data_IF_819133619579
#
_entry.id   IF_819133619579
#
_cell.length_a   1.000
_cell.length_b   1.000
_cell.length_c   1.000
_cell.angle_alpha   90.00
_cell.angle_beta   90.00
_cell.angle_gamma   90.00
#
_symmetry.space_group_name_H-M   'P 1'
#
loop_
_entity.id
_entity.type
_entity.pdbx_description
1 polymer ?
#
# COMPACT_ATOMS: atom_id res chain seq x y z
N UNK A 1 -6.13 8.12 -23.59
CA UNK A 1 -5.09 6.71 -22.82
C UNK A 1 -5.97 5.73 -22.61
N UNK A 2 -5.12 4.68 -22.46
CA UNK A 2 -5.54 3.38 -22.24
C UNK A 2 -6.18 3.04 -20.67
N UNK A 3 -6.01 4.00 -19.89
CA UNK A 3 -7.15 4.36 -18.89
C UNK A 3 -8.19 4.54 -19.11
N UNK A 4 -8.29 5.40 -19.68
CA UNK A 4 -9.66 6.20 -20.24
C UNK A 4 -10.12 4.93 -20.66
N UNK A 5 -10.20 4.61 -21.55
CA UNK A 5 -10.93 3.09 -22.42
C UNK A 5 -11.02 2.77 -21.08
N UNK A 6 -10.54 1.89 -20.28
CA UNK A 6 -10.69 0.72 -19.19
C UNK A 6 -11.69 1.69 -18.43
N UNK A 7 -11.53 3.08 -17.96
CA UNK A 7 -12.66 3.45 -17.36
C UNK A 7 -13.88 3.28 -17.94
N UNK A 8 -14.30 3.64 -18.94
CA UNK A 8 -15.47 3.45 -19.73
C UNK A 8 -15.61 2.10 -19.76
N UNK A 9 -15.03 1.10 -19.74
CA UNK A 9 -15.57 -0.53 -19.84
C UNK A 9 -16.14 -0.39 -18.34
N UNK A 10 -15.58 -0.05 -17.28
CA UNK A 10 -16.34 -0.20 -16.08
C UNK A 10 -17.33 0.89 -15.56
N UNK A 11 -17.18 1.46 -16.35
CA UNK A 11 -18.66 2.51 -16.52
C UNK A 11 -20.20 1.61 -17.13
N UNK A 12 -19.57 1.45 -17.75
CA UNK A 12 -20.30 0.76 -19.05
C UNK A 12 -20.70 -0.79 -18.09
N UNK A 13 -20.43 -1.14 -17.38
CA UNK A 13 -20.12 -2.60 -16.42
C UNK A 13 -21.41 -2.16 -15.44
N UNK A 14 -21.04 -0.95 -14.34
CA UNK A 14 -21.51 -0.40 -13.69
C UNK A 14 -22.78 -0.22 -14.27
N UNK A 15 -23.19 0.11 -15.27
CA UNK A 15 -24.49 0.80 -15.93
C UNK A 15 -25.36 -0.12 -16.17
N UNK A 16 -24.58 -1.14 -17.05
CA UNK A 16 -25.41 -1.93 -17.50
C UNK A 16 -25.05 -3.50 -17.72
N UNK A 17 -24.54 -4.21 -16.50
CA UNK A 17 -24.02 -5.51 -15.73
C UNK A 17 -22.93 -5.99 -17.66
N UNK A 18 -22.42 -5.19 -18.61
CA UNK A 18 -21.60 -5.57 -19.33
C UNK A 18 -20.51 -6.21 -19.06
N UNK A 19 -20.22 -7.16 -19.54
CA UNK A 19 -18.38 -8.12 -19.21
C UNK A 19 -17.76 -7.39 -19.59
N UNK A 20 -16.73 -7.19 -18.84
CA UNK A 20 -15.70 -6.58 -18.47
C UNK A 20 -14.54 -7.33 -19.31
N UNK A 21 -13.85 -6.76 -20.23
CA UNK A 21 -12.98 -7.79 -20.82
C UNK A 21 -11.81 -7.03 -21.58
N UNK A 22 -10.61 -7.36 -21.83
CA UNK A 22 -9.40 -6.88 -22.25
C UNK A 22 -8.63 -4.92 -21.31
N UNK A 23 -8.43 -4.80 -20.01
CA UNK A 23 -8.21 -4.26 -19.95
C UNK A 23 -6.83 -3.93 -19.64
N UNK A 24 -6.60 -2.92 -20.50
CA UNK A 24 -4.72 -2.66 -20.66
C UNK A 24 -4.24 -1.95 -19.49
N UNK A 25 -4.69 -1.38 -18.78
CA UNK A 25 -3.96 -0.64 -17.79
C UNK A 25 -4.29 -1.04 -15.71
N UNK A 26 -5.94 -0.52 -16.03
CA UNK A 26 -6.59 -0.96 -14.92
C UNK A 26 -6.49 -2.31 -14.53
N UNK A 27 -6.40 -2.58 -12.72
CA UNK A 27 -6.48 -3.44 -12.91
C UNK A 27 -8.05 -3.91 -11.62
N UNK A 28 -9.09 -4.54 -12.32
CA UNK A 28 -10.29 -4.32 -11.16
C UNK A 28 -10.83 -5.79 -10.27
N UNK A 29 -11.14 -5.32 -9.24
CA UNK A 29 -11.90 -6.18 -8.27
C UNK A 29 -13.71 -6.12 -8.63
N UNK A 30 -14.25 -7.34 -8.33
CA UNK A 30 -13.69 -9.13 -8.37
C UNK A 30 -12.90 -9.96 -9.32
N UNK A 31 -12.74 -9.23 -10.48
CA UNK A 31 -12.32 -9.76 -11.32
C UNK A 31 -11.12 -10.50 -11.56
N UNK A 32 -9.91 -9.11 -11.26
CA UNK A 32 -8.31 -10.11 -11.41
C UNK A 32 -7.72 -9.01 -10.46
N UNK A 33 -7.88 -8.23 -9.60
CA UNK A 33 -7.03 -7.29 -8.06
C UNK A 33 -6.17 -8.44 -7.58
N UNK A 34 -7.69 -9.07 -6.69
CA UNK A 34 -6.50 -10.47 -5.70
C UNK A 34 -5.16 -10.77 -6.33
N UNK A 35 -5.96 -11.65 -7.59
CA UNK A 35 -4.67 -12.54 -8.43
C UNK A 35 -3.37 -11.74 -8.84
N UNK A 36 -3.37 -10.65 -9.00
CA UNK A 36 -2.46 -9.12 -10.17
C UNK A 36 -1.80 -8.79 -8.28
N UNK A 37 -2.23 -9.07 -7.31
CA UNK A 37 -1.84 -8.44 -6.03
C UNK A 37 -0.89 -9.51 -5.80
N UNK A 38 -1.85 -11.42 -5.39
CA UNK A 38 -1.24 -12.49 -5.37
C UNK A 38 0.30 -12.44 -6.29
N UNK A 39 0.08 -12.53 -7.59
CA UNK A 39 1.18 -12.59 -8.56
C UNK A 39 2.69 -11.40 -8.04
N UNK A 40 2.35 -10.40 -7.94
CA UNK A 40 3.35 -9.32 -7.14
C UNK A 40 4.21 -9.88 -5.79
N UNK A 41 3.30 -9.88 -5.21
CA UNK A 41 3.85 -10.57 -3.87
C UNK A 41 4.55 -12.50 -4.16
N UNK A 42 4.17 -13.15 -5.04
CA UNK A 42 5.30 -14.23 -5.09
C UNK A 42 6.02 -14.11 -5.87
N UNK A 43 6.20 -12.99 -6.98
CA UNK A 43 7.78 -12.33 -8.12
C UNK A 43 8.37 -12.11 -6.84
N UNK A 44 7.87 -11.14 -5.44
CA UNK A 44 9.18 -10.63 -5.08
C UNK A 44 9.75 -11.57 -3.97
N UNK A 45 8.56 -12.88 -3.46
CA UNK A 45 9.15 -13.85 -2.78
C UNK A 45 9.93 -14.69 -3.53
N UNK A 46 10.07 -14.50 -4.59
CA UNK A 46 10.79 -15.36 -5.95
C UNK A 46 12.39 -15.27 -5.91
N UNK A 47 12.32 -13.31 -6.04
CA UNK A 47 13.57 -12.71 -5.97
C UNK A 47 14.37 -13.06 -4.75
N UNK A 48 13.73 -12.48 -3.68
CA UNK A 48 14.03 -13.20 -2.22
C UNK A 48 14.54 -14.44 -2.38
N UNK A 49 14.37 -15.34 -2.53
CA UNK A 49 14.98 -16.66 -2.57
C UNK A 49 15.88 -16.59 -3.49
N UNK A 50 15.96 -15.82 -4.74
CA UNK A 50 17.08 -16.20 -5.23
C UNK A 50 18.15 -14.80 -4.98
N UNK A 51 18.41 -14.53 -3.75
CA UNK A 51 19.35 -13.40 -3.36
C UNK A 51 19.33 -12.16 -3.95
N UNK A 52 17.88 -11.98 -5.01
CA UNK A 52 17.93 -10.39 -5.26
C UNK A 52 17.20 -9.50 -4.79
N UNK A 53 17.52 -8.47 -4.98
CA UNK A 53 16.31 -7.09 -4.35
C UNK A 53 14.91 -7.44 -4.10
N UNK A 54 14.25 -7.81 -3.09
CA UNK A 54 13.04 -7.68 -2.97
C UNK A 54 11.83 -7.04 -1.80
N UNK A 55 11.49 -6.53 -2.26
CA UNK A 55 10.63 -5.39 -1.25
C UNK A 55 9.18 -5.21 -1.55
N UNK A 56 8.53 -5.11 -0.82
CA UNK A 56 6.92 -4.59 -0.50
C UNK A 56 6.70 -3.54 0.52
N UNK A 57 6.44 -2.74 -0.10
CA UNK A 57 5.14 -1.64 0.35
C UNK A 57 4.05 -1.45 0.30
N UNK A 58 3.38 -1.61 1.53
CA UNK A 58 1.63 -1.52 1.41
C UNK A 58 1.29 -0.36 2.38
N UNK A 59 0.51 0.29 1.76
CA UNK A 59 0.17 1.61 2.41
C UNK A 59 -1.39 1.25 2.00
N UNK A 60 -2.45 1.41 3.52
CA UNK A 60 -4.00 0.73 2.92
C UNK A 60 -4.74 1.03 4.49
N UNK A 61 -6.10 1.23 4.12
CA UNK A 61 -7.15 0.68 6.01
C UNK A 61 -7.16 0.00 6.55
N UNK A 62 -6.92 -1.85 5.87
CA UNK A 62 -7.12 -2.65 6.15
C UNK A 62 -6.81 -3.85 5.69
N UNK A 63 -6.07 -4.79 5.92
CA UNK A 63 -5.13 -5.89 5.46
C UNK A 63 -5.92 -7.29 6.66
N UNK A 64 -7.06 -7.57 5.72
CA UNK A 64 -7.61 -9.11 6.05
C UNK A 64 -8.06 -10.21 5.33
N UNK A 65 -7.44 -10.08 4.53
CA UNK A 65 -7.57 -11.20 3.38
C UNK A 65 -6.36 -12.19 3.99
N UNK A 66 -7.20 -13.45 4.32
CA UNK A 66 -5.91 -14.05 5.07
C UNK A 66 -4.84 -14.85 3.92
N UNK A 67 -5.45 -15.14 2.89
CA UNK A 67 -4.66 -15.59 1.50
C UNK A 67 -3.57 -14.48 1.37
N UNK A 68 -3.69 -13.50 1.27
CA UNK A 68 -2.85 -11.97 0.48
C UNK A 68 -1.71 -12.09 1.67
N UNK A 69 -2.53 -12.17 3.29
CA UNK A 69 -2.03 -12.09 4.68
C UNK A 69 -0.57 -13.41 4.62
N UNK A 70 -0.69 -14.81 4.48
CA UNK A 70 0.04 -15.45 4.39
C UNK A 70 1.10 -15.42 3.40
N UNK A 71 0.87 -15.04 1.83
CA UNK A 71 1.99 -14.45 1.39
C UNK A 71 2.62 -13.67 1.54
N UNK A 72 2.36 -12.53 2.15
CA UNK A 72 3.35 -11.47 2.76
C UNK A 72 3.98 -12.18 3.60
N UNK A 73 3.57 -12.60 4.53
CA UNK A 73 4.70 -13.59 5.70
C UNK A 73 5.50 -14.53 5.24
N UNK A 74 5.48 -14.93 3.95
CA UNK A 74 5.78 -16.05 3.23
C UNK A 74 7.32 -15.16 2.50
N UNK A 75 6.71 -14.11 1.78
CA UNK A 75 7.80 -13.29 1.07
C UNK A 75 8.82 -12.87 1.97
N UNK A 76 8.44 -12.36 3.97
CA UNK A 76 9.28 -11.89 4.83
C UNK A 76 10.39 -13.36 4.98
N UNK A 77 9.74 -14.77 5.39
CA UNK A 77 10.76 -15.50 5.37
C UNK A 77 11.43 -15.59 4.75
N UNK A 78 10.86 -15.42 3.10
CA UNK A 78 11.75 -15.93 2.00
C UNK A 78 13.28 -14.67 2.00
N UNK A 79 12.96 -13.80 2.90
CA UNK A 79 14.04 -13.07 2.81
C UNK A 79 13.83 -11.28 2.24
N UNK A 80 12.01 -11.43 1.82
CA UNK A 80 11.99 -9.76 1.51
C UNK A 80 11.84 -9.31 2.58
N UNK A 81 12.25 -7.60 2.39
CA UNK A 81 11.59 -6.37 3.15
C UNK A 81 9.88 -5.89 2.93
N UNK A 82 9.28 -6.28 3.88
CA UNK A 82 8.03 -6.42 4.01
C UNK A 82 7.55 -5.06 4.91
N UNK A 83 7.14 -3.75 4.47
CA UNK A 83 6.60 -3.10 5.39
C UNK A 83 5.11 -2.60 4.91
N UNK A 84 4.43 -2.91 5.80
CA UNK A 84 2.93 -2.50 5.93
C UNK A 84 2.71 -1.19 6.71
N UNK A 85 2.21 -0.48 5.81
CA UNK A 85 1.78 0.65 6.75
C UNK A 85 -0.04 0.49 6.81
N UNK A 86 -0.77 0.21 7.79
CA UNK A 86 -2.05 -0.12 8.21
C UNK A 86 -2.68 0.75 9.12
N UNK A 87 -3.84 1.31 8.69
CA UNK A 87 -4.27 2.50 9.76
C UNK A 87 -5.49 1.66 10.99
N UNK A 88 -5.79 0.57 10.32
CA UNK A 88 -6.64 -0.18 11.23
C UNK A 88 -6.31 -1.45 11.32
N UNK A 89 -7.44 -2.79 10.41
CA UNK A 89 -6.86 -4.23 11.40
C UNK A 89 -6.43 -4.58 9.96
N UNK A 90 -4.90 -5.41 11.11
CA UNK A 90 -4.37 -5.56 10.25
C UNK A 90 -4.13 -7.45 10.98
N UNK A 91 -3.69 -8.76 10.06
CA UNK A 91 -3.86 -9.98 10.54
C UNK A 91 -2.83 -10.71 10.37
N UNK A 92 -1.93 -9.72 9.86
CA UNK A 92 -0.30 -10.51 9.89
C UNK A 92 0.28 -9.81 11.48
N UNK A 93 0.68 -10.87 12.11
CA UNK A 93 1.18 -10.24 12.86
C UNK A 93 3.25 -9.85 12.58
N UNK A 94 3.60 -8.49 13.66
CA UNK A 94 4.86 -7.78 12.87
C UNK A 94 6.03 -8.80 13.47
N UNK A 95 6.93 -9.47 12.85
CA UNK A 95 8.28 -9.93 13.06
C UNK A 95 8.24 -11.47 14.21
N UNK A 96 6.89 -12.22 13.85
CA UNK A 96 6.58 -13.48 14.80
C UNK A 96 7.53 -14.00 14.13
N UNK A 97 8.71 -14.72 14.71
CA UNK A 97 9.34 -15.72 14.57
C UNK A 97 8.92 -17.00 13.98
N UNK A 98 9.71 -17.39 12.41
CA UNK A 98 9.16 -18.34 12.15
C UNK A 98 7.92 -18.06 11.00
N UNK A 99 7.37 -17.29 11.46
CA UNK A 99 6.08 -17.46 10.46
C UNK A 99 6.10 -15.87 9.35
N UNK A 100 6.75 -14.64 10.15
CA UNK A 100 6.70 -13.17 9.63
C UNK A 100 7.31 -12.30 9.68
N UNK A 101 8.70 -13.11 10.17
CA UNK A 101 10.40 -12.34 10.59
C UNK A 101 10.96 -10.96 9.82
N UNK A 102 10.41 -11.11 8.20
CA UNK A 102 10.72 -10.06 7.47
C UNK A 102 9.76 -8.83 7.43
N UNK A 103 8.65 -9.20 8.17
CA UNK A 103 7.52 -8.05 8.16
C UNK A 103 7.22 -6.90 9.22
N UNK A 104 6.86 -5.97 8.73
CA UNK A 104 7.23 -4.57 9.73
C UNK A 104 5.30 -4.12 9.64
N UNK A 105 5.12 -3.73 10.72
CA UNK A 105 3.78 -3.41 10.41
C UNK A 105 3.67 -1.83 11.33
N UNK A 106 3.06 -0.71 11.06
CA UNK A 106 2.70 0.24 11.25
C UNK A 106 1.74 0.88 11.28
N UNK A 107 0.92 1.45 12.20
CA UNK A 107 0.04 2.54 11.81
C UNK A 107 -0.05 4.02 12.28
N UNK A 108 -0.25 4.81 10.91
CA UNK A 108 -0.50 6.30 11.49
C UNK A 108 -1.80 6.69 11.76
N UNK A 109 -1.87 7.85 12.98
CA UNK A 109 -2.87 8.33 13.74
C UNK A 109 -2.09 9.75 14.18
N UNK A 110 -2.23 10.51 13.19
CA UNK A 110 -2.14 11.57 13.23
C UNK A 110 -3.21 12.79 13.30
N UNK A 111 -3.32 13.65 13.06
CA UNK A 111 -4.26 15.33 12.65
C UNK A 111 -5.15 14.70 11.19
N UNK A 112 -4.84 14.34 10.71
CA UNK A 112 -5.62 13.92 9.46
C UNK A 112 -6.02 12.30 8.97
N UNK A 113 -6.54 12.28 8.41
CA UNK A 113 -7.43 11.04 8.33
C UNK A 113 -6.24 10.07 6.67
N UNK A 114 -5.36 8.84 7.02
CA UNK A 114 -4.77 8.46 6.31
C UNK A 114 -5.90 7.58 5.44
N UNK A 115 -5.97 7.40 4.54
CA UNK A 115 -7.29 7.13 3.51
C UNK A 115 -6.67 6.55 1.97
N UNK A 116 -5.66 7.05 1.69
CA UNK A 116 -4.86 6.84 0.60
C UNK A 116 -4.21 5.10 0.70
N UNK A 117 -4.16 4.57 -0.72
CA UNK A 117 -3.99 2.80 -0.99
C UNK A 117 -2.88 3.18 -1.96
N UNK A 118 -1.40 2.82 -1.42
CA UNK A 118 -0.60 2.56 -2.43
C UNK A 118 0.36 1.18 -2.02
N UNK A 119 0.32 0.01 -3.39
CA UNK A 119 1.32 -0.97 -3.83
C UNK A 119 2.12 -0.87 -4.23
N UNK A 120 3.73 -1.10 -3.39
CA UNK A 120 4.77 -0.52 -4.18
C UNK A 120 5.47 -2.40 -3.77
N UNK A 121 5.83 -2.95 -5.15
CA UNK A 121 6.47 -3.94 -5.40
C UNK A 121 8.05 -3.88 -6.11
N UNK A 122 8.82 -4.32 -5.15
CA UNK A 122 10.44 -4.62 -6.11
C UNK A 122 10.24 -6.65 -6.16
N UNK A 123 10.73 -6.87 -6.84
CA UNK A 123 11.40 -7.64 -7.37
C UNK A 123 12.23 -8.01 -8.25
N UNK A 124 14.01 -7.77 -7.97
CA UNK A 124 15.40 -7.70 -9.05
C UNK A 124 15.33 -6.64 -9.35
N UNK A 125 14.83 -6.43 -10.27
CA UNK A 125 15.07 -5.05 -11.35
C UNK A 125 13.56 -4.49 -11.42
N UNK A 126 13.09 -5.29 -11.35
CA UNK A 126 11.34 -4.76 -11.87
C UNK A 126 10.67 -4.30 -10.40
N UNK A 127 10.35 -3.24 -10.82
CA UNK A 127 9.18 -2.22 -9.80
C UNK A 127 7.85 -2.09 -10.39
N UNK A 128 7.28 -2.07 -9.45
CA UNK A 128 6.06 -2.28 -10.02
C UNK A 128 5.05 -0.87 -8.69
N UNK A 129 4.01 -0.07 -8.94
CA UNK A 129 3.87 0.61 -7.97
C UNK A 129 1.97 0.84 -8.80
N UNK A 130 0.87 0.88 -7.48
CA UNK A 130 -0.22 0.82 -8.45
C UNK A 130 -0.92 2.15 -6.69
N UNK A 131 -2.20 2.85 -7.00
CA UNK A 131 -2.71 3.59 -6.42
C UNK A 131 -4.21 2.69 -6.57
N UNK A 132 -4.90 2.59 -5.46
CA UNK A 132 -6.38 1.57 -5.10
C UNK A 132 -7.20 2.50 -4.69
N UNK A 133 -8.38 1.95 -4.70
CA UNK A 133 -9.84 2.50 -3.95
C UNK A 133 -9.90 0.92 -3.32
N UNK A 134 -9.32 0.08 -3.41
CA UNK A 134 -9.38 -1.31 -2.76
C UNK A 134 -8.26 -1.35 -1.04
N UNK A 135 -8.76 -1.36 -0.12
CA UNK A 135 -8.24 -2.43 0.96
C UNK A 135 -8.16 -4.11 0.77
N UNK A 136 -6.71 -4.67 1.09
CA UNK A 136 -6.95 -5.97 1.38
C UNK A 136 -7.36 -6.81 1.99
N UNK A 137 -9.16 -6.94 2.30
CA UNK A 137 -10.03 -7.37 2.50
C UNK A 137 -10.92 -8.47 1.54
N UNK A 138 -11.52 -9.31 2.44
CA UNK A 138 -12.05 -10.02 0.96
C UNK A 138 -13.61 -9.17 0.52
N UNK A 139 -14.19 -8.77 1.08
CA UNK A 139 -15.32 -7.43 0.53
C UNK A 139 -14.76 -6.63 -0.73
N UNK A 140 -13.32 -5.84 -0.46
CA UNK A 140 -13.05 -5.24 -1.54
C UNK A 140 -12.44 -6.35 -2.78
N UNK A 141 -12.15 -7.39 -2.55
CA UNK A 141 -11.24 -7.96 -3.10
C UNK A 141 -12.15 -8.99 -4.32
N UNK A 142 -13.01 -9.54 -3.62
CA UNK A 142 -14.44 -10.37 -4.41
C UNK A 142 -15.84 -10.03 -4.30
N UNK A 143 -15.91 -8.60 -3.90
CA UNK A 143 -17.44 -8.35 -3.93
C UNK A 143 -17.88 -7.04 -4.35
N UNK A 144 -17.16 -5.87 -4.53
CA UNK A 144 -17.22 -4.72 -5.06
C UNK A 144 -16.20 -4.64 -5.66
N UNK A 145 -16.70 -3.52 -6.96
CA UNK A 145 -15.92 -2.69 -7.58
C UNK A 145 -14.80 -1.95 -7.29
N UNK A 146 -13.62 -1.95 -7.07
CA UNK A 146 -12.89 -1.52 -6.63
C UNK A 146 -11.63 -1.57 -8.14
N UNK A 147 -10.77 -0.45 -8.02
CA UNK A 147 -10.10 -0.18 -9.18
C UNK A 147 -8.60 -0.25 -8.62
N UNK A 148 -7.52 -0.92 -9.15
CA UNK A 148 -5.80 -0.25 -8.97
C UNK A 148 -5.23 0.14 -10.19
N UNK A 149 -4.89 1.84 -10.12
CA UNK A 149 -4.24 1.54 -11.38
C UNK A 149 -2.34 2.06 -11.65
N UNK A 150 -1.98 1.48 -12.28
CA UNK A 150 -0.63 1.48 -12.41
C UNK A 150 0.28 2.97 -12.05
N UNK A 151 1.38 3.20 -11.56
CA UNK A 151 2.03 4.56 -11.47
C UNK A 151 2.99 3.93 -12.57
N UNK A 152 2.96 4.41 -13.95
CA UNK A 152 4.40 4.50 -14.69
C UNK A 152 5.20 5.26 -15.04
N UNK A 153 4.73 6.79 -14.61
CA UNK A 153 5.58 7.36 -14.82
C UNK A 153 6.93 7.30 -13.64
N UNK A 154 8.10 7.62 -14.01
CA UNK A 154 8.77 7.48 -12.52
C UNK A 154 9.05 8.63 -12.29
N UNK A 155 9.00 9.60 -12.32
CA UNK A 155 8.92 10.83 -11.70
C UNK A 155 7.82 10.64 -10.36
N UNK A 156 6.96 10.79 -11.13
CA UNK A 156 5.72 10.34 -10.10
C UNK A 156 5.86 8.82 -8.92
N UNK A 157 6.23 8.05 -9.64
CA UNK A 157 6.48 6.93 -8.82
C UNK A 157 7.57 7.36 -7.64
N UNK A 158 8.80 8.20 -7.96
CA UNK A 158 9.38 8.77 -7.16
C UNK A 158 9.10 9.56 -5.91
N UNK A 159 8.01 10.33 -6.12
CA UNK A 159 7.56 11.47 -5.38
C UNK A 159 6.79 10.69 -4.56
N UNK A 160 5.76 9.60 -4.78
CA UNK A 160 5.09 8.93 -3.99
C UNK A 160 5.87 8.29 -3.19
N UNK A 161 7.21 7.28 -4.03
CA UNK A 161 7.98 6.97 -2.35
C UNK A 161 8.74 7.73 -1.64
N UNK A 162 8.33 8.99 -1.95
CA UNK A 162 9.59 9.63 -1.39
C UNK A 162 8.49 10.41 -0.09
N UNK A 163 7.39 11.11 -0.98
CA UNK A 163 6.08 11.57 0.27
C UNK A 163 5.03 11.42 1.16
N UNK A 164 4.93 9.81 0.16
CA UNK A 164 3.60 8.98 0.87
C UNK A 164 4.12 7.65 1.48
N UNK A 165 5.17 7.23 1.18
CA UNK A 165 5.84 5.71 1.74
C UNK A 165 7.15 5.92 2.81
N UNK A 166 8.40 6.93 2.28
CA UNK A 166 9.82 6.62 2.93
C UNK A 166 9.12 7.89 4.21
N UNK A 167 8.21 8.91 4.06
CA UNK A 167 7.78 10.08 5.37
C UNK A 167 7.26 9.46 6.15
N UNK A 168 6.26 8.15 5.87
CA UNK A 168 5.55 7.43 6.51
C UNK A 168 6.69 6.44 7.40
N UNK A 169 7.01 5.64 6.75
CA UNK A 169 8.13 4.43 7.12
C UNK A 169 9.34 5.23 8.38
N UNK A 170 9.33 6.53 8.14
CA UNK A 170 10.29 7.46 8.94
C UNK A 170 9.64 8.12 9.68
N UNK A 171 8.51 8.45 9.93
CA UNK A 171 7.48 8.59 10.95
C UNK A 171 7.62 8.52 12.62
N UNK A 172 8.24 9.76 13.37
CA UNK A 172 8.87 9.72 14.62
C UNK A 172 7.73 9.96 15.38
N UNK A 173 6.68 10.40 15.39
CA UNK A 173 5.60 11.35 15.83
C UNK A 173 4.26 10.38 16.07
N UNK A 174 3.63 10.27 14.68
CA UNK A 174 2.48 9.93 14.50
C UNK A 174 2.26 8.22 14.38
N UNK A 175 3.35 7.77 14.37
CA UNK A 175 3.53 6.42 14.04
C UNK A 175 3.31 5.30 15.19
N UNK A 176 2.51 4.18 15.50
CA UNK A 176 2.17 3.23 15.98
C UNK A 176 2.85 2.08 15.66
N UNK A 177 4.17 1.17 16.65
CA UNK A 177 4.51 -0.13 15.81
C UNK A 177 3.78 -1.03 16.54
N UNK A 178 3.69 -2.12 15.23
CA UNK A 178 2.92 -3.73 16.36
C UNK A 178 4.50 -4.16 16.30
N UNK A 179 4.16 -5.16 17.63
CA UNK A 179 4.75 -6.38 18.02
C UNK A 179 4.54 -7.56 17.29
N UNK A 180 5.04 -8.71 17.74
CA UNK A 180 4.95 -10.23 17.30
C UNK A 180 3.62 -10.66 18.00
N UNK A 181 3.20 -9.89 18.97
CA UNK A 181 2.39 -10.44 19.84
C UNK A 181 1.07 -9.43 19.19
N UNK A 182 0.91 -8.52 17.90
CA UNK A 182 -0.34 -7.89 17.83
C UNK A 182 -0.58 -6.69 18.11
N UNK A 183 0.70 -6.32 19.36
CA UNK A 183 -0.29 -5.02 19.84
C UNK A 183 0.96 -3.79 19.30
N UNK A 184 0.11 -2.65 19.27
CA UNK A 184 0.58 -1.33 18.90
C UNK A 184 1.12 -0.99 20.33
N UNK A 185 2.33 0.04 19.84
CA UNK A 185 3.05 0.56 20.35
C UNK A 185 3.64 2.13 20.01
N UNK A 186 3.19 3.27 20.85
CA UNK A 186 3.89 4.61 19.93
C UNK A 186 5.21 4.81 19.85
N UNK A 187 5.60 4.98 18.81
CA UNK A 187 6.93 5.12 18.32
C UNK A 187 7.55 6.60 19.33
N UNK A 188 7.05 7.32 19.93
CA UNK A 188 7.27 8.34 20.59
C UNK A 188 7.68 7.60 22.01
N UNK A 189 6.81 6.91 22.64
CA UNK A 189 7.28 5.55 24.14
C UNK A 189 8.24 4.57 23.24
N UNK A 190 8.39 4.57 22.78
CA UNK A 190 10.03 3.40 22.01
C UNK A 190 10.70 3.96 21.89
N UNK A 191 10.77 5.66 21.72
CA UNK A 191 11.70 6.04 21.25
C UNK A 191 12.30 6.84 22.79
N UNK A 192 11.28 7.63 23.29
CA UNK A 192 11.56 8.45 24.67
C UNK A 192 12.08 9.89 24.20
N UNK A 193 11.27 9.77 22.66
CA UNK A 193 11.60 11.63 22.28
C UNK A 193 10.38 11.68 20.80
N UNK A 194 9.88 12.81 20.62
CA UNK A 194 9.03 13.06 19.45
C UNK A 194 9.91 13.16 18.33
N UNK A 195 9.72 12.34 17.45
CA UNK A 195 10.46 12.57 16.17
C UNK A 195 9.51 13.00 15.30
N UNK A 196 10.10 13.65 13.71
CA UNK A 196 9.17 14.24 13.03
C UNK A 196 7.66 13.34 12.68
N UNK A 197 6.90 14.77 12.35
CA UNK A 197 5.66 13.58 11.64
C UNK A 197 5.45 13.92 10.22
N UNK A 198 5.25 12.66 9.51
CA UNK A 198 5.09 12.76 8.07
C UNK A 198 3.85 13.59 7.58
N UNK A 199 2.91 13.61 8.04
CA UNK A 199 1.83 14.84 8.17
C UNK A 199 2.08 16.32 8.34
N UNK A 200 2.66 16.55 9.69
CA UNK A 200 3.57 18.32 9.62
C UNK A 200 4.38 18.30 8.77
N UNK A 201 5.40 17.32 8.28
CA UNK A 201 6.27 17.44 7.07
C UNK A 201 5.49 17.87 5.73
N UNK A 202 4.27 17.38 5.66
CA UNK A 202 3.34 17.33 3.86
C UNK A 202 2.48 18.42 3.93
N UNK A 203 2.34 19.40 4.82
CA UNK A 203 1.28 20.61 5.57
C UNK A 203 2.37 21.14 5.25
N UNK A 204 3.54 21.74 5.64
CA UNK A 204 4.68 22.85 5.67
C UNK A 204 5.28 22.44 3.96
N UNK A 205 5.18 21.58 3.41
CA UNK A 205 5.41 21.20 2.18
C UNK A 205 4.75 22.02 0.95
N UNK A 206 3.19 21.49 1.31
CA UNK A 206 2.22 22.18 0.42
C UNK A 206 1.10 23.46 0.47
N UNK A 207 1.38 23.40 2.27
CA UNK A 207 0.33 24.59 2.98
C UNK A 207 1.04 25.87 2.55
N UNK A 208 2.79 25.93 2.16
CA UNK A 208 2.56 27.43 1.38
C UNK A 208 2.08 27.76 -0.17
N UNK A 209 1.79 26.52 -0.54
CA UNK A 209 1.19 26.15 -2.17
C UNK A 209 -0.19 27.37 -2.70
N UNK A 210 -0.45 26.65 -1.33
CA UNK A 210 -2.26 27.32 -0.80
C UNK A 210 -2.54 28.99 -0.75
N UNK A 211 -1.40 30.02 -0.82
CA UNK A 211 -1.28 31.20 -0.61
C UNK A 211 -0.79 31.84 -2.21
N UNK A 212 -1.53 30.81 -2.90
CA UNK A 212 -1.19 32.00 -4.22
C UNK A 212 -2.00 31.10 -5.24
N UNK A 213 -3.07 31.91 -4.67
CA UNK A 213 -4.50 31.93 -6.04
C UNK A 213 -5.44 30.65 -6.44
N UNK A 214 -6.36 31.02 -7.11
CA UNK A 214 -7.47 30.95 -6.97
C UNK A 214 -8.68 30.49 -5.83
N UNK A 215 -9.65 31.55 -5.60
CA UNK A 215 -11.00 31.49 -4.77
C UNK A 215 -11.73 30.67 -5.99
N UNK A 216 -12.46 29.30 -4.82
CA UNK A 216 -13.08 28.39 -6.06
C UNK A 216 -14.56 29.63 -5.43
N UNK A 217 -14.80 30.20 -6.72
CA UNK A 217 -16.52 30.46 -6.41
C UNK A 217 -17.28 29.87 -7.52
#
# INVERSE_FOLDING_TARGET
>A
SQITADMEQVFQHLASQHRISGLHALVVAPFQLHRCMMQHVHAVTASARAGQAARIVLKMNALTDESLALALAEAGRAGARVDLIVRGACVVPAGAAGFSDGVRVRSIIGRYLEHSRIFYFRAGAAEHMYLSSADWIVRNMFRLIELAWPVRDPAQRQRLIDETLTAYLHDGRDAWIMDDQGHYRSVVDLRRQPGASAQHALVARYGGLAGGGAAWT
#
